data_IF_128888206943
#
_entry.id   IF_128888206943
#
_cell.length_a   1.000
_cell.length_b   1.000
_cell.length_c   1.000
_cell.angle_alpha   90.00
_cell.angle_beta   90.00
_cell.angle_gamma   90.00
#
_symmetry.space_group_name_H-M   'P 1'
#
loop_
_entity.id
_entity.type
_entity.pdbx_description
1 polymer ?
#
# COMPACT_ATOMS: atom_id res chain seq x y z
N UNK A 1 12.85 8.41 15.81
CA UNK A 1 12.47 6.57 15.88
C UNK A 1 14.05 6.03 15.79
N UNK A 2 13.94 4.89 16.54
CA UNK A 2 15.13 4.02 16.14
C UNK A 2 14.81 3.61 14.80
N UNK A 3 16.31 3.55 14.24
CA UNK A 3 16.67 3.11 13.15
C UNK A 3 16.16 1.85 12.68
N UNK A 4 15.64 1.63 11.34
CA UNK A 4 15.29 0.20 10.88
C UNK A 4 16.38 -0.74 10.44
N UNK A 5 17.00 -1.92 11.22
CA UNK A 5 18.39 -2.54 10.43
C UNK A 5 17.95 -2.68 8.94
N UNK A 6 19.19 -2.20 8.23
CA UNK A 6 19.14 -2.45 6.91
C UNK A 6 20.35 -3.61 6.41
N UNK A 7 19.77 -3.63 5.21
CA UNK A 7 20.36 -5.35 4.63
C UNK A 7 21.99 -5.56 5.43
N UNK A 8 22.89 -4.38 5.27
CA UNK A 8 23.91 -4.39 5.61
C UNK A 8 24.43 -4.95 6.86
N UNK A 9 23.65 -4.85 7.93
CA UNK A 9 23.17 -5.27 9.45
C UNK A 9 23.17 -6.49 9.33
N UNK A 10 22.86 -7.20 8.22
CA UNK A 10 23.13 -9.21 8.52
C UNK A 10 24.01 -9.86 8.24
N UNK A 11 25.04 -8.85 8.09
CA UNK A 11 26.41 -9.29 7.84
C UNK A 11 27.26 -10.24 6.56
N UNK A 12 27.75 -11.49 7.35
CA UNK A 12 27.68 -12.47 6.03
C UNK A 12 26.55 -13.35 5.64
N UNK A 13 26.04 -12.99 4.68
CA UNK A 13 25.38 -13.84 4.04
C UNK A 13 25.80 -15.25 3.29
N UNK A 14 26.72 -15.31 2.67
CA UNK A 14 27.87 -16.35 1.55
C UNK A 14 26.96 -17.68 2.43
N UNK A 15 26.42 -18.43 1.49
CA UNK A 15 25.61 -19.61 1.66
C UNK A 15 24.14 -19.61 2.52
N UNK A 16 24.16 -18.56 3.00
CA UNK A 16 22.85 -18.33 4.18
C UNK A 16 21.78 -18.18 2.95
N UNK A 17 20.40 -19.34 3.77
CA UNK A 17 18.84 -19.24 3.47
C UNK A 17 18.18 -18.16 3.91
N UNK A 18 17.91 -17.06 2.89
CA UNK A 18 17.30 -15.94 2.99
C UNK A 18 15.75 -16.09 2.79
N UNK A 19 14.79 -15.73 3.70
CA UNK A 19 13.62 -15.72 3.44
C UNK A 19 13.05 -13.90 3.11
N UNK A 20 12.70 -13.14 2.07
CA UNK A 20 12.41 -12.10 1.59
C UNK A 20 11.22 -12.19 1.58
N UNK A 21 10.16 -11.27 2.03
CA UNK A 21 8.69 -11.19 2.07
C UNK A 21 8.29 -9.71 0.86
N UNK A 22 8.00 -9.89 -0.10
CA UNK A 22 7.93 -9.21 -0.83
C UNK A 22 6.21 -9.03 -0.99
N UNK A 23 6.12 -8.28 -1.95
CA UNK A 23 4.92 -7.64 -2.52
C UNK A 23 4.64 -7.74 -3.88
N UNK A 24 4.16 -9.27 -4.11
CA UNK A 24 3.90 -9.66 -5.53
C UNK A 24 2.58 -9.64 -6.12
N UNK A 25 1.39 -9.12 -5.03
CA UNK A 25 0.32 -8.35 -5.43
C UNK A 25 -0.09 -7.95 -6.75
N UNK A 26 0.60 -8.54 -7.45
CA UNK A 26 0.51 -8.19 -8.88
C UNK A 26 -1.13 -8.51 -9.43
N UNK A 27 -2.06 -7.33 -10.45
CA UNK A 27 -2.94 -7.95 -11.84
C UNK A 27 -2.95 -8.66 -12.51
N UNK A 28 -3.99 -9.74 -12.34
CA UNK A 28 -3.74 -10.66 -13.90
C UNK A 28 -4.75 -10.68 -14.27
N UNK A 29 -5.10 -10.98 -15.42
CA UNK A 29 -6.30 -10.99 -16.61
C UNK A 29 -5.77 -12.10 -17.39
N UNK A 30 -6.74 -13.30 -17.39
CA UNK A 30 -6.91 -14.82 -17.52
C UNK A 30 -5.44 -15.21 -17.21
N UNK A 31 -5.02 -15.81 -16.05
CA UNK A 31 -3.45 -15.61 -15.51
C UNK A 31 -2.22 -15.26 -16.01
N UNK A 32 -2.43 -14.29 -16.93
CA UNK A 32 -1.27 -13.33 -17.20
C UNK A 32 -0.89 -12.16 -16.44
N UNK A 33 -0.14 -11.58 -16.33
CA UNK A 33 0.60 -10.40 -15.31
C UNK A 33 -0.07 -9.31 -16.35
N UNK A 34 -0.74 -8.53 -15.77
CA UNK A 34 -0.96 -7.09 -16.78
C UNK A 34 -0.01 -6.36 -16.83
N UNK A 35 0.52 -6.21 -14.94
CA UNK A 35 1.92 -5.41 -14.86
C UNK A 35 2.50 -5.88 -13.52
N UNK A 36 3.59 -5.88 -14.36
CA UNK A 36 4.85 -6.40 -13.44
C UNK A 36 5.91 -5.17 -12.56
N UNK A 37 5.12 -4.13 -12.55
CA UNK A 37 6.05 -3.22 -11.50
C UNK A 37 6.54 -3.64 -10.24
N UNK A 38 5.59 -4.01 -9.63
CA UNK A 38 5.90 -4.90 -7.95
C UNK A 38 6.98 -5.61 -7.61
N UNK A 39 7.11 -6.39 -8.97
CA UNK A 39 8.10 -7.61 -9.20
C UNK A 39 9.36 -6.75 -9.14
N UNK A 40 9.33 -5.94 -10.73
CA UNK A 40 10.55 -5.32 -10.79
C UNK A 40 11.10 -4.15 -9.48
N UNK A 41 10.13 -3.83 -8.75
CA UNK A 41 10.23 -2.73 -7.53
C UNK A 41 11.20 -3.65 -6.19
N UNK A 42 11.11 -5.01 -6.57
CA UNK A 42 11.81 -5.63 -5.13
C UNK A 42 13.07 -6.35 -5.42
N UNK A 43 13.23 -6.50 -7.24
CA UNK A 43 14.39 -6.75 -7.79
C UNK A 43 15.67 -6.33 -7.07
N UNK A 44 15.98 -4.68 -7.04
CA UNK A 44 17.10 -4.23 -6.30
C UNK A 44 17.17 -4.95 -4.48
N UNK A 45 16.23 -4.98 -4.23
CA UNK A 45 16.85 -6.14 -2.61
C UNK A 45 17.32 -7.78 -3.17
N UNK A 46 16.19 -8.01 -3.60
CA UNK A 46 17.07 -9.68 -4.20
C UNK A 46 17.99 -9.71 -4.79
N UNK A 47 18.62 -8.69 -5.82
CA UNK A 47 19.90 -8.60 -6.86
C UNK A 47 21.00 -8.42 -5.65
N UNK A 48 20.71 -7.83 -4.36
CA UNK A 48 21.72 -7.20 -3.47
C UNK A 48 22.23 -8.71 -2.41
N UNK A 49 20.53 -9.93 -2.52
CA UNK A 49 20.95 -10.39 -1.10
C UNK A 49 21.76 -11.46 -2.43
N UNK A 50 21.27 -11.45 -3.83
CA UNK A 50 22.29 -12.90 -4.20
C UNK A 50 23.55 -12.73 -4.81
N UNK A 51 24.21 -10.90 -5.17
CA UNK A 51 25.13 -10.67 -5.25
C UNK A 51 26.40 -10.59 -3.53
N UNK A 52 25.66 -10.84 -2.48
CA UNK A 52 26.10 -11.23 -1.55
C UNK A 52 26.07 -12.84 -0.67
N UNK A 53 25.88 -13.63 -2.28
CA UNK A 53 25.95 -15.25 -2.02
C UNK A 53 24.62 -16.02 -1.27
N UNK A 54 23.84 -15.10 -0.92
CA UNK A 54 22.82 -15.90 -0.38
C UNK A 54 21.48 -16.41 -1.14
N UNK A 55 21.11 -17.68 -0.30
CA UNK A 55 19.71 -18.26 -1.06
C UNK A 55 18.74 -17.45 -0.82
N UNK A 56 18.32 -17.17 -1.53
CA UNK A 56 17.48 -16.40 -1.31
C UNK A 56 15.98 -17.34 -2.08
N UNK A 57 14.54 -16.86 -0.70
CA UNK A 57 13.56 -17.61 -1.21
C UNK A 57 12.40 -16.35 -1.31
N UNK A 58 11.60 -15.80 -1.86
CA UNK A 58 10.40 -14.99 -1.92
C UNK A 58 9.60 -15.57 -1.24
N UNK A 59 8.72 -14.94 -0.64
CA UNK A 59 7.10 -15.17 -0.05
C UNK A 59 6.76 -13.65 -0.32
N UNK A 60 5.18 -14.25 -0.74
CA UNK A 60 4.24 -13.11 -0.95
C UNK A 60 2.72 -13.45 -1.08
N UNK A 61 1.83 -12.81 -0.97
CA UNK A 61 0.37 -13.33 -1.53
C UNK A 61 0.28 -12.70 -2.63
N UNK A 62 -1.49 -12.98 -3.42
CA UNK A 62 -1.83 -12.74 -4.63
C UNK A 62 -3.28 -12.74 -4.34
N UNK A 63 -3.91 -11.79 -4.17
CA UNK A 63 -5.17 -11.69 -4.49
C UNK A 63 -6.08 -11.57 -2.84
N UNK A 64 -6.77 -12.67 -2.56
CA UNK A 64 -7.62 -12.82 -1.59
C UNK A 64 -8.03 -14.15 -1.28
N UNK A 65 -7.52 -15.09 -1.61
CA UNK A 65 -8.06 -16.33 -1.60
C UNK A 65 -8.14 -16.60 -0.11
N UNK A 66 -9.55 -17.22 0.54
CA UNK A 66 -10.10 -17.65 1.95
C UNK A 66 -9.41 -18.95 2.38
N UNK A 67 -7.71 -18.75 2.57
CA UNK A 67 -7.00 -19.77 3.40
C UNK A 67 -7.01 -20.89 2.90
N UNK A 68 -7.62 -21.26 1.45
CA UNK A 68 -7.30 -22.39 0.64
C UNK A 68 -6.48 -22.18 -0.91
N UNK A 69 -5.86 -23.24 -1.14
CA UNK A 69 -5.30 -23.35 -2.72
C UNK A 69 -6.33 -23.13 -3.54
N UNK A 70 -6.48 -22.02 -3.76
CA UNK A 70 -6.86 -21.51 -5.47
C UNK A 70 -6.49 -20.81 -6.96
N UNK A 71 -6.34 -21.83 -7.84
CA UNK A 71 -5.78 -21.90 -8.98
C UNK A 71 -5.45 -20.49 -9.33
N UNK A 72 -6.72 -19.90 -9.14
CA UNK A 72 -6.89 -17.96 -10.08
C UNK A 72 -6.11 -17.29 -8.54
N UNK A 73 -5.34 -17.52 -7.80
CA UNK A 73 -4.36 -16.72 -7.00
C UNK A 73 -3.07 -17.70 -6.52
N UNK A 74 -3.11 -18.30 -7.65
CA UNK A 74 -1.42 -19.46 -7.90
C UNK A 74 -0.04 -18.46 -8.21
N UNK A 75 0.32 -18.48 -7.57
CA UNK A 75 1.97 -17.66 -7.79
C UNK A 75 2.48 -18.25 -8.84
N UNK A 76 2.31 -19.35 -9.64
CA UNK A 76 2.98 -19.70 -10.69
C UNK A 76 3.75 -18.77 -11.88
N UNK A 77 2.27 -17.83 -12.44
CA UNK A 77 2.67 -16.49 -13.27
C UNK A 77 3.73 -15.80 -12.65
N UNK A 78 3.49 -15.53 -11.34
CA UNK A 78 4.66 -14.90 -10.52
C UNK A 78 6.39 -15.23 -10.74
N UNK A 79 6.19 -16.35 -10.44
CA UNK A 79 7.22 -17.87 -10.53
C UNK A 79 8.13 -17.95 -11.92
N UNK A 80 7.08 -17.61 -12.65
CA UNK A 80 7.92 -17.76 -14.37
C UNK A 80 8.47 -16.31 -14.39
N UNK A 81 7.88 -15.11 -14.19
CA UNK A 81 8.27 -13.93 -14.41
C UNK A 81 9.69 -13.73 -13.66
N UNK A 82 9.72 -13.93 -12.34
CA UNK A 82 10.53 -14.01 -11.30
C UNK A 82 12.02 -14.71 -11.79
N UNK A 83 11.46 -16.24 -12.52
CA UNK A 83 12.70 -16.72 -12.42
C UNK A 83 13.34 -16.52 -13.86
N UNK A 84 13.43 -15.70 -15.04
CA UNK A 84 13.47 -15.10 -16.03
C UNK A 84 14.38 -13.41 -15.78
N UNK A 85 13.68 -12.91 -14.38
CA UNK A 85 14.22 -11.89 -13.94
C UNK A 85 15.08 -11.72 -12.65
N UNK A 86 15.15 -12.90 -12.01
CA UNK A 86 16.22 -13.02 -10.89
C UNK A 86 16.64 -14.61 -11.10
N UNK A 87 17.10 -15.38 -12.12
CA UNK A 87 17.21 -16.91 -12.11
C UNK A 87 17.81 -16.92 -10.56
N UNK A 88 17.68 -18.16 -10.28
CA UNK A 88 18.17 -19.12 -8.71
C UNK A 88 17.65 -18.58 -7.38
N UNK A 89 16.29 -18.06 -7.60
CA UNK A 89 15.72 -17.45 -6.66
C UNK A 89 14.73 -18.40 -6.43
N UNK A 90 14.08 -18.36 -5.61
CA UNK A 90 12.69 -19.44 -5.57
C UNK A 90 11.59 -18.34 -4.67
N UNK A 91 10.20 -18.75 -4.95
CA UNK A 91 9.35 -18.42 -4.24
C UNK A 91 8.08 -19.24 -4.06
N UNK A 92 8.14 -19.37 -3.06
CA UNK A 92 6.64 -19.85 -1.93
C UNK A 92 5.37 -19.62 -2.79
N UNK A 93 4.78 -20.87 -2.65
CA UNK A 93 3.27 -20.43 -2.98
C UNK A 93 2.45 -19.52 -2.32
N UNK A 94 1.60 -19.18 -2.76
CA UNK A 94 0.38 -18.07 -1.96
C UNK A 94 0.63 -17.93 -1.00
N UNK A 95 0.97 -17.38 0.19
CA UNK A 95 0.80 -17.07 1.92
C UNK A 95 -0.56 -17.51 2.44
N UNK A 96 -1.70 -16.65 1.78
CA UNK A 96 -2.94 -16.63 1.95
C UNK A 96 -3.34 -17.86 1.75
N UNK A 97 -2.71 -18.79 0.76
CA UNK A 97 -3.55 -20.65 0.85
C UNK A 97 -3.64 -21.12 2.17
N UNK A 98 -2.51 -21.04 3.29
CA UNK A 98 -2.68 -21.06 4.57
C UNK A 98 -3.38 -19.75 5.40
N UNK A 99 -4.49 -20.38 6.01
CA UNK A 99 -5.08 -19.55 7.09
C UNK A 99 -4.22 -18.61 8.39
N UNK A 100 -3.48 -19.54 8.71
CA UNK A 100 -2.65 -19.00 9.53
C UNK A 100 -2.10 -17.80 9.09
N UNK A 101 -1.51 -17.02 7.76
CA UNK A 101 -1.18 -16.11 7.62
C UNK A 101 -1.73 -14.46 8.22
N UNK A 102 -3.24 -14.71 7.58
CA UNK A 102 -4.07 -13.71 8.28
C UNK A 102 -4.06 -13.65 9.77
N UNK A 103 -4.82 -14.62 10.01
CA UNK A 103 -4.44 -14.89 12.14
C UNK A 103 -3.46 -14.77 12.23
N UNK A 104 -1.97 -14.98 11.89
CA UNK A 104 -1.07 -14.76 12.70
C UNK A 104 -0.94 -15.97 13.23
N UNK A 105 -1.06 -17.03 12.66
CA UNK A 105 -0.84 -18.34 13.81
C UNK A 105 0.60 -18.25 13.83
N UNK A 106 0.83 -18.72 15.51
CA UNK A 106 2.42 -19.38 15.18
C UNK A 106 2.97 -20.23 14.87
N UNK A 107 1.97 -21.73 14.76
CA UNK A 107 2.51 -22.50 13.99
C UNK A 107 2.73 -22.39 13.06
N UNK A 108 2.08 -21.48 12.20
CA UNK A 108 2.50 -21.54 10.36
C UNK A 108 4.01 -20.55 10.19
N UNK A 109 4.16 -19.33 11.23
CA UNK A 109 5.03 -18.37 11.80
C UNK A 109 6.22 -19.26 11.45
N UNK A 110 6.10 -20.54 13.04
CA UNK A 110 7.36 -21.98 12.77
C UNK A 110 7.32 -22.18 11.50
N UNK A 111 6.56 -22.73 11.11
CA UNK A 111 6.93 -23.45 9.44
C UNK A 111 7.45 -22.71 8.58
N UNK A 112 6.97 -21.00 8.61
CA UNK A 112 7.47 -20.36 7.26
C UNK A 112 9.03 -19.95 7.34
N UNK A 113 9.41 -19.93 8.77
CA UNK A 113 10.94 -19.61 9.28
C UNK A 113 11.78 -20.86 9.31
N UNK A 114 11.35 -22.28 8.85
CA UNK A 114 12.03 -22.85 9.58
C UNK A 114 12.98 -23.38 8.12
N UNK A 115 14.47 -23.70 8.68
CA UNK A 115 15.70 -23.47 7.81
C UNK A 115 16.05 -22.71 7.35
N UNK A 116 15.35 -21.45 7.66
CA UNK A 116 15.83 -19.68 6.94
C UNK A 116 16.96 -19.46 8.25
N UNK A 117 18.11 -18.71 7.88
CA UNK A 117 18.81 -17.92 8.51
C UNK A 117 18.69 -16.25 8.57
N UNK A 118 18.44 -15.98 8.23
CA UNK A 118 18.04 -14.48 8.09
C UNK A 118 16.68 -14.34 7.09
N UNK A 119 15.72 -12.72 8.06
CA UNK A 119 14.63 -12.27 7.16
C UNK A 119 14.51 -10.77 6.19
N UNK A 120 13.85 -10.77 5.32
CA UNK A 120 13.76 -9.56 4.97
C UNK A 120 12.38 -9.01 4.72
N UNK A 121 12.17 -7.68 5.13
CA UNK A 121 11.25 -7.50 5.01
C UNK A 121 11.24 -6.22 3.45
N UNK A 122 10.58 -6.58 2.57
CA UNK A 122 10.42 -6.00 1.40
C UNK A 122 9.04 -5.56 0.97
N UNK A 123 8.17 -5.57 1.30
CA UNK A 123 6.62 -5.70 1.35
C UNK A 123 6.11 -4.59 2.06
N UNK A 124 6.49 -3.00 1.58
CA UNK A 124 6.03 -2.22 2.58
C UNK A 124 4.36 -1.70 2.51
N UNK A 125 3.84 -2.06 1.31
CA UNK A 125 2.00 -2.43 1.34
C UNK A 125 1.31 -2.81 2.04
N UNK A 126 2.05 -4.44 2.33
CA UNK A 126 1.55 -5.01 3.64
C UNK A 126 2.08 -4.99 5.09
N UNK A 127 3.08 -4.46 5.10
CA UNK A 127 3.64 -3.98 6.30
C UNK A 127 2.72 -3.19 7.57
N UNK A 128 1.84 -2.79 7.07
CA UNK A 128 0.84 -2.12 8.01
C UNK A 128 -0.40 -3.28 8.47
N UNK A 129 -0.24 -4.64 8.18
CA UNK A 129 -0.59 -5.84 8.48
C UNK A 129 0.09 -6.44 9.41
N UNK A 130 -0.87 -7.18 10.39
CA UNK A 130 -0.29 -8.25 11.54
C UNK A 130 -0.18 -9.65 10.95
N UNK A 131 0.33 -9.49 9.78
CA UNK A 131 -0.02 -11.05 9.40
C UNK A 131 1.43 -11.90 9.94
N UNK A 132 1.20 -13.36 9.91
CA UNK A 132 2.28 -14.08 10.41
C UNK A 132 3.56 -13.84 9.30
N UNK A 133 3.57 -13.76 8.09
CA UNK A 133 4.73 -13.38 7.13
C UNK A 133 5.35 -12.25 7.51
N UNK A 134 4.71 -10.82 8.02
CA UNK A 134 5.48 -9.67 8.76
C UNK A 134 5.78 -9.50 9.54
N UNK A 135 4.39 -10.31 11.27
CA UNK A 135 5.11 -9.69 12.37
C UNK A 135 5.85 -10.95 13.21
N UNK A 136 5.52 -12.17 12.71
CA UNK A 136 6.14 -13.48 13.12
C UNK A 136 7.85 -13.43 12.88
N UNK A 137 8.52 -13.61 11.64
CA UNK A 137 9.58 -13.97 11.56
C UNK A 137 10.89 -13.10 12.38
N UNK A 138 10.53 -11.76 12.27
CA UNK A 138 11.42 -10.87 12.90
C UNK A 138 11.46 -11.38 14.78
N UNK A 139 10.85 -12.00 15.34
CA UNK A 139 10.89 -12.81 16.28
C UNK A 139 11.85 -14.03 16.83
N UNK A 140 11.91 -14.48 15.58
CA UNK A 140 12.97 -15.68 15.06
C UNK A 140 13.95 -15.41 14.54
N UNK A 141 14.46 -14.73 13.40
CA UNK A 141 15.52 -14.53 12.65
C UNK A 141 16.00 -13.00 13.23
N UNK A 142 17.56 -13.10 12.80
CA UNK A 142 18.50 -11.71 12.00
C UNK A 142 16.94 -10.87 10.86
N UNK A 143 16.80 -9.67 11.32
CA UNK A 143 15.88 -9.38 10.25
C UNK A 143 16.26 -8.00 9.94
N UNK A 144 16.09 -7.57 8.12
CA UNK A 144 16.77 -6.41 7.99
C UNK A 144 15.47 -5.83 7.49
N UNK A 145 15.04 -4.05 6.68
CA UNK A 145 14.19 -3.78 5.86
C UNK A 145 15.21 -3.98 4.21
N UNK A 146 14.43 -4.69 3.62
CA UNK A 146 14.38 -4.11 2.10
C UNK A 146 14.79 -2.81 1.19
N UNK A 147 15.35 -2.96 0.49
CA UNK A 147 15.71 -1.14 -0.58
C UNK A 147 13.75 -0.52 -0.38
N UNK A 148 13.06 -1.21 -0.95
CA UNK A 148 11.65 -0.73 -1.14
C UNK A 148 11.21 -0.50 0.46
N UNK A 149 11.33 -1.00 1.03
CA UNK A 149 10.86 -0.93 2.65
C UNK A 149 11.84 0.11 3.39
N UNK A 150 12.52 0.17 3.16
CA UNK A 150 13.63 0.94 3.71
C UNK A 150 13.23 2.56 3.19
N UNK A 151 13.12 2.89 1.42
CA UNK A 151 12.94 3.72 0.97
C UNK A 151 11.78 4.42 1.28
N UNK A 152 10.75 3.66 1.55
CA UNK A 152 9.22 4.01 2.10
C UNK A 152 9.12 5.01 3.34
N UNK A 153 9.52 4.03 4.53
CA UNK A 153 10.07 4.11 5.78
C UNK A 153 11.10 6.01 5.99
N UNK A 154 12.12 5.81 4.94
CA UNK A 154 13.03 7.08 5.12
C UNK A 154 12.10 8.44 4.26
N UNK A 155 11.38 8.01 3.35
CA UNK A 155 11.03 9.42 3.00
C UNK A 155 9.56 9.62 3.70
N UNK A 156 8.57 8.83 4.03
CA UNK A 156 7.34 9.01 4.59
C UNK A 156 7.95 9.92 6.50
N UNK A 157 8.85 9.11 6.62
CA UNK A 157 9.59 9.49 8.07
C UNK A 157 10.18 10.98 7.50
N UNK A 158 10.87 11.60 6.29
CA UNK A 158 11.54 12.57 6.46
C UNK A 158 10.02 14.05 6.26
N UNK A 159 9.15 13.31 5.74
CA UNK A 159 7.90 14.36 5.47
C UNK A 159 7.11 14.32 6.68
N UNK A 160 7.70 13.57 7.80
CA UNK A 160 6.64 13.58 9.21
C UNK A 160 8.11 14.85 10.06
N UNK A 161 8.80 14.81 9.82
CA UNK A 161 9.99 15.27 10.46
C UNK A 161 10.71 16.44 9.90
N UNK A 162 10.92 16.46 8.78
CA UNK A 162 11.15 17.87 7.98
C UNK A 162 11.23 17.55 6.54
N UNK A 163 9.91 17.96 6.27
CA UNK A 163 9.27 17.98 5.05
C UNK A 163 10.02 19.47 4.03
N UNK A 164 10.28 18.99 2.67
CA UNK A 164 10.56 20.34 2.02
C UNK A 164 9.65 21.36 2.06
N UNK A 165 9.55 22.47 2.16
CA UNK A 165 8.30 23.21 1.85
C UNK A 165 8.81 23.96 0.04
N UNK A 166 7.73 24.23 -0.03
CA UNK A 166 5.94 24.25 0.39
C UNK A 166 5.78 22.48 0.50
N UNK A 167 4.95 21.91 1.83
CA UNK A 167 4.81 20.88 1.73
C UNK A 167 2.93 20.62 1.18
N UNK A 168 2.40 20.06 0.51
CA UNK A 168 1.22 20.20 0.15
C UNK A 168 0.59 18.62 0.52
N UNK A 169 -0.45 18.31 1.29
CA UNK A 169 -1.12 17.18 0.82
C UNK A 169 -2.53 17.20 0.37
N UNK A 170 -2.37 16.24 -0.56
CA UNK A 170 -3.49 16.30 -1.99
C UNK A 170 -4.40 14.94 -1.18
N UNK A 171 -6.02 14.81 -0.89
CA UNK A 171 -6.23 13.74 -0.16
C UNK A 171 -7.88 13.98 -1.21
N UNK A 172 -8.40 12.42 -1.27
CA UNK A 172 -9.06 12.25 -2.24
C UNK A 172 -9.68 10.52 -1.42
N UNK A 173 -11.31 10.80 -1.32
CA UNK A 173 -12.43 9.80 -1.06
C UNK A 173 -13.25 9.99 -1.38
N UNK A 174 -14.03 8.81 -1.30
CA UNK A 174 -15.93 8.85 -0.87
C UNK A 174 -16.04 9.84 0.26
N UNK A 175 -15.57 9.87 1.26
CA UNK A 175 -16.17 10.27 2.45
C UNK A 175 -14.95 10.82 3.48
N UNK A 176 -15.31 12.28 3.89
CA UNK A 176 -14.57 12.74 4.66
C UNK A 176 -14.37 12.28 6.26
N UNK A 177 -15.45 11.19 6.44
CA UNK A 177 -15.46 10.42 8.11
C UNK A 177 -14.35 9.51 8.21
N UNK A 178 -13.83 9.07 6.76
CA UNK A 178 -12.80 7.70 6.79
C UNK A 178 -11.47 8.65 6.99
N UNK A 179 -11.20 10.01 6.44
CA UNK A 179 -10.09 10.90 6.64
C UNK A 179 -9.63 11.50 7.77
N UNK A 180 -10.79 11.89 8.40
CA UNK A 180 -10.47 13.19 9.18
C UNK A 180 -9.85 13.15 10.17
N UNK A 181 -9.09 11.66 10.71
CA UNK A 181 -7.75 11.62 11.57
C UNK A 181 -6.57 11.76 10.94
N UNK A 182 -6.65 11.29 9.50
CA UNK A 182 -5.36 11.91 8.47
C UNK A 182 -5.13 13.39 8.36
N UNK A 183 -6.21 13.99 7.86
CA UNK A 183 -6.63 15.78 7.79
C UNK A 183 -6.55 16.37 9.25
N UNK A 184 -6.80 15.70 10.29
CA UNK A 184 -6.13 16.34 11.74
C UNK A 184 -4.84 16.44 12.13
N UNK A 185 -4.24 15.20 11.85
CA UNK A 185 -2.62 14.61 11.85
C UNK A 185 -1.96 15.51 10.97
N UNK A 186 -2.34 16.19 9.65
CA UNK A 186 -1.39 16.66 9.00
C UNK A 186 -1.79 18.61 9.19
N UNK A 187 -2.58 18.90 9.46
CA UNK A 187 -2.83 20.00 9.62
C UNK A 187 -2.16 20.76 10.11
N UNK A 188 -1.11 20.34 11.20
CA UNK A 188 0.33 21.35 11.93
C UNK A 188 1.43 20.68 11.26
N UNK A 189 1.42 20.13 10.02
CA UNK A 189 2.37 19.38 9.53
C UNK A 189 2.90 20.01 8.01
N UNK A 190 1.57 20.36 7.17
CA UNK A 190 1.41 20.88 5.87
C UNK A 190 1.24 22.70 5.72
N UNK A 191 1.72 23.02 4.55
CA UNK A 191 1.59 24.34 4.04
C UNK A 191 0.22 24.46 3.68
N UNK A 192 -0.45 23.41 2.73
CA UNK A 192 -2.03 23.43 2.25
C UNK A 192 -2.27 21.88 2.30
N UNK A 193 -3.89 21.34 2.34
CA UNK A 193 -4.34 20.54 2.12
C UNK A 193 -4.98 20.99 1.36
N UNK A 194 -5.19 20.17 -0.58
CA UNK A 194 -6.26 20.49 -1.47
C UNK A 194 -7.03 18.77 -1.28
N UNK A 195 -8.37 19.34 -1.16
CA UNK A 195 -9.60 18.20 -1.00
C UNK A 195 -10.08 17.58 -2.55
N UNK A 196 -10.17 16.70 -2.77
CA UNK A 196 -10.81 16.16 -4.07
C UNK A 196 -11.60 15.13 -3.83
N UNK A 197 -12.16 14.29 -5.07
CA UNK A 197 -12.72 13.53 -5.19
C UNK A 197 -13.94 13.64 -4.09
N UNK A 198 -15.28 12.72 -3.95
CA UNK A 198 -16.57 12.72 -3.66
C UNK A 198 -16.46 13.36 -1.83
N UNK A 199 -15.20 13.35 -1.56
CA UNK A 199 -15.39 13.94 0.14
C UNK A 199 -15.48 15.18 -0.28
N UNK A 200 -14.88 16.03 -1.31
CA UNK A 200 -15.30 18.02 -1.48
C UNK A 200 -16.59 17.82 -1.75
N UNK A 201 -17.19 17.51 -1.49
CA UNK A 201 -18.65 17.81 -1.69
C UNK A 201 -19.10 18.16 -0.65
N UNK A 202 -18.95 17.23 0.46
CA UNK A 202 -19.50 17.71 1.86
C UNK A 202 -18.58 19.05 2.35
N UNK A 203 -17.45 19.27 2.08
CA UNK A 203 -16.37 20.37 2.29
C UNK A 203 -17.20 21.49 1.88
N UNK A 204 -17.88 21.47 0.28
CA UNK A 204 -18.84 22.56 -0.50
C UNK A 204 -19.96 22.97 0.27
N UNK A 205 -20.41 21.45 0.53
CA UNK A 205 -21.72 21.88 1.48
C UNK A 205 -21.33 22.56 2.39
N UNK A 206 -20.28 22.51 3.25
CA UNK A 206 -19.66 23.66 4.68
C UNK A 206 -20.18 24.53 4.58
N UNK A 207 -19.53 25.28 3.29
CA UNK A 207 -18.71 26.35 2.65
C UNK A 207 -20.22 27.19 2.09
N UNK A 208 -21.37 26.08 2.07
CA UNK A 208 -23.13 27.00 1.82
C UNK A 208 -23.37 26.46 0.25
N UNK A 209 -22.48 25.59 -0.31
CA UNK A 209 -22.72 25.41 -2.07
C UNK A 209 -23.78 24.57 -1.97
N UNK A 210 -24.50 24.53 -3.03
CA UNK A 210 -25.14 23.58 -3.14
C UNK A 210 -24.67 22.24 -4.14
N UNK A 211 -24.81 20.99 -3.24
CA UNK A 211 -24.48 19.87 -3.94
C UNK A 211 -24.69 19.04 -4.90
N UNK A 212 -26.31 18.96 -5.07
CA UNK A 212 -27.31 18.16 -6.18
C UNK A 212 -27.42 16.67 -5.38
N UNK A 213 -27.16 15.85 -5.93
CA UNK A 213 -27.20 14.49 -5.68
C UNK A 213 -26.23 14.29 -5.54
N UNK A 214 -24.93 14.42 -5.22
CA UNK A 214 -23.65 14.19 -4.85
C UNK A 214 -23.02 13.56 -3.94
N UNK A 215 -22.33 12.84 -3.37
CA UNK A 215 -22.40 12.20 -2.29
C UNK A 215 -22.03 13.42 -1.06
N UNK A 216 -22.81 13.12 -0.02
CA UNK A 216 -22.82 14.18 0.57
C UNK A 216 -23.10 13.38 2.14
N UNK A 217 -22.18 13.49 3.33
CA UNK A 217 -22.34 13.50 4.84
C UNK A 217 -22.60 14.40 5.16
N UNK A 218 -23.92 14.62 5.55
CA UNK A 218 -24.71 15.34 6.01
C UNK A 218 -24.24 15.62 7.72
N UNK A 219 -24.10 14.65 8.62
CA UNK A 219 -23.37 14.70 10.02
C UNK A 219 -21.97 15.23 9.71
N UNK A 220 -21.33 15.28 9.03
CA UNK A 220 -20.02 15.88 8.65
C UNK A 220 -19.90 16.90 8.51
N UNK A 221 -20.80 18.11 7.92
CA UNK A 221 -20.66 19.45 7.41
C UNK A 221 -19.51 20.30 8.82
N UNK A 222 -20.50 20.42 10.19
CA UNK A 222 -19.75 20.89 11.18
C UNK A 222 -19.19 20.81 11.30
N UNK A 223 -18.05 19.66 10.97
CA UNK A 223 -16.36 19.27 11.21
C UNK A 223 -15.82 19.44 10.22
N UNK A 224 -16.35 19.47 8.95
CA UNK A 224 -16.04 20.18 7.77
C UNK A 224 -15.64 21.54 7.47
N UNK A 225 -16.75 22.40 8.21
CA UNK A 225 -16.78 23.58 8.76
C UNK A 225 -15.60 23.54 9.47
N UNK A 226 -15.29 23.25 10.83
CA UNK A 226 -14.13 23.48 11.54
C UNK A 226 -13.35 23.72 11.38
N UNK A 227 -12.94 22.23 10.20
CA UNK A 227 -11.55 22.10 9.40
C UNK A 227 -11.00 23.38 8.30
N UNK A 228 -12.59 23.72 7.72
CA UNK A 228 -12.37 24.99 6.64
C UNK A 228 -11.49 26.14 7.60
N UNK A 229 -12.07 26.36 8.98
CA UNK A 229 -11.93 27.72 9.92
C UNK A 229 -10.69 27.45 10.15
N UNK A 230 -9.78 26.66 10.29
CA UNK A 230 -8.76 26.38 10.93
C UNK A 230 -7.32 27.17 10.59
N UNK A 231 -6.56 27.01 11.17
CA UNK A 231 -5.42 28.21 10.44
C UNK A 231 -4.65 27.89 9.22
N UNK A 232 -4.83 26.20 8.96
CA UNK A 232 -4.39 25.61 7.66
C UNK A 232 -5.17 25.98 6.23
N UNK A 233 -4.32 26.09 4.95
CA UNK A 233 -4.90 26.43 4.40
C UNK A 233 -5.93 25.05 3.78
N UNK A 234 -7.07 25.10 3.31
CA UNK A 234 -7.53 23.78 2.96
C UNK A 234 -8.47 24.55 1.82
N UNK A 235 -7.86 23.78 0.53
CA UNK A 235 -8.57 24.07 -0.54
C UNK A 235 -9.45 23.12 -1.24
N UNK A 236 -10.78 23.78 -1.83
CA UNK A 236 -11.66 22.31 -2.42
C UNK A 236 -11.58 22.88 -4.06
N UNK A 237 -12.02 21.75 -4.74
CA UNK A 237 -12.19 22.34 -6.22
C UNK A 237 -13.41 23.73 -6.30
N UNK A 238 -13.22 24.51 -7.45
CA UNK A 238 -13.55 26.06 -7.37
C UNK A 238 -15.14 25.17 -8.81
N UNK A 239 -14.70 24.11 -9.08
CA UNK A 239 -15.70 23.57 -10.52
C UNK A 239 -15.58 21.73 -10.78
N UNK A 240 -16.66 21.59 -11.08
CA UNK A 240 -16.89 19.69 -11.10
C UNK A 240 -17.19 19.52 -12.47
N UNK A 241 -17.03 18.36 -12.59
CA UNK A 241 -17.35 17.61 -14.05
C UNK A 241 -18.41 16.45 -12.99
N UNK A 242 -19.91 17.39 -14.07
CA UNK A 242 -20.79 16.06 -13.46
C UNK A 242 -21.79 15.63 -14.53
N UNK A 243 -22.08 14.54 -13.99
CA UNK A 243 -23.11 13.42 -15.08
C UNK A 243 -24.50 14.38 -14.99
N UNK A 244 -25.00 14.76 -16.52
CA UNK A 244 -26.45 15.24 -16.94
C UNK A 244 -27.17 14.15 -16.31
N UNK A 245 -28.51 14.23 -16.70
CA UNK A 245 -29.72 13.40 -16.48
C UNK A 245 -29.24 11.55 -17.57
N UNK A 246 -29.57 11.01 -16.47
CA UNK A 246 -29.29 9.57 -16.92
C UNK A 246 -27.87 8.75 -17.00
N UNK A 247 -27.19 10.31 -16.17
CA UNK A 247 -25.69 9.41 -16.16
C UNK A 247 -25.69 8.87 -14.79
N UNK A 248 -24.82 7.28 -14.82
CA UNK A 248 -24.38 6.86 -13.93
C UNK A 248 -22.45 6.24 -13.70
N UNK A 249 -22.52 6.68 -12.10
CA UNK A 249 -20.68 6.63 -11.75
C UNK A 249 -20.43 5.44 -11.83
N UNK A 250 -19.43 5.75 -12.98
CA UNK A 250 -19.20 3.93 -13.22
C UNK A 250 -19.60 3.49 -14.27
N UNK A 251 -20.35 3.99 -15.30
CA UNK A 251 -20.84 3.25 -16.63
C UNK A 251 -20.95 4.48 -17.31
N UNK A 252 -19.85 4.12 -18.15
CA UNK A 252 -19.98 4.88 -19.53
C UNK A 252 -20.64 4.57 -20.86
N UNK A 253 -21.46 3.87 -20.12
CA UNK A 253 -22.31 3.28 -21.38
C UNK A 253 -23.89 4.17 -20.67
N UNK A 254 -23.74 4.70 -19.71
CA UNK A 254 -25.14 5.39 -19.32
C UNK A 254 -25.16 6.66 -19.67
N UNK A 255 -24.96 6.87 -20.85
CA UNK A 255 -25.58 8.51 -21.98
C UNK A 255 -25.76 9.19 -21.34
N UNK A 256 -25.50 9.50 -20.20
CA UNK A 256 -24.82 10.70 -19.54
C UNK A 256 -24.02 12.13 -20.33
N UNK A 257 -24.63 13.22 -20.47
CA UNK A 257 -23.78 14.04 -21.18
C UNK A 257 -23.06 14.94 -19.56
N UNK A 258 -21.35 14.52 -19.77
CA UNK A 258 -20.54 15.22 -18.78
C UNK A 258 -20.72 16.67 -18.75
N UNK A 259 -21.45 17.66 -17.62
CA UNK A 259 -20.76 19.13 -17.62
C UNK A 259 -20.29 19.57 -16.55
N UNK A 260 -19.47 20.89 -17.18
CA UNK A 260 -18.74 21.19 -16.02
C UNK A 260 -19.89 22.30 -15.24
N UNK A 261 -19.85 22.08 -13.72
CA UNK A 261 -20.44 23.11 -13.20
C UNK A 261 -19.33 23.59 -12.09
N UNK A 262 -19.74 24.97 -12.40
CA UNK A 262 -18.68 26.19 -11.06
C UNK A 262 -19.79 26.75 -9.91
#
# INVERSE_FOLDING_TARGET
MNPIPQLEDLGDLTGRRVLVRTDFNVPLDGGAIVDDLRIKAALPTIKWLVDKGALVTCASHLGRPKGAPDPAFSMEPVRDLLSKLAPGVELLENLRFNPGETSNDPAFVAELVAGFDAYVNDAFGASHRSHASIVGPPKHLPSAAGRLLAREVEILGGLRSNAKRPFIAILGGAKVSDKIGVIEALLDSVDAIIIGGGMAYTFLAAQGHHVGSSLLESDMIDTAKRLLDSDATIHVPHDNSALGPGGKIGDPSAGGEVRQVG
#
